data_IF_168050719585
#
_entry.id   IF_168050719585
#
_cell.length_a   1.000
_cell.length_b   1.000
_cell.length_c   1.000
_cell.angle_alpha   90.00
_cell.angle_beta   90.00
_cell.angle_gamma   90.00
#
_symmetry.space_group_name_H-M   'P 1'
#
loop_
_entity.id
_entity.type
_entity.pdbx_description
1 polymer ?
#
# COMPACT_ATOMS: atom_id res chain seq x y z
N UNK A 1 7.85 -7.34 13.83
CA UNK A 1 7.05 -5.49 13.84
C UNK A 1 7.25 -4.83 12.88
N UNK A 2 7.50 -5.34 11.66
CA UNK A 2 7.46 -4.56 10.36
C UNK A 2 6.43 -4.58 9.08
N UNK A 3 5.51 -4.89 9.81
CA UNK A 3 4.58 -5.51 8.81
C UNK A 3 3.00 -4.39 8.84
N UNK A 4 2.76 -3.38 9.62
CA UNK A 4 2.03 -2.14 9.81
C UNK A 4 2.11 -1.26 8.41
N UNK A 5 3.50 -1.24 7.80
CA UNK A 5 3.41 -0.21 6.47
C UNK A 5 3.11 -0.95 5.38
N UNK A 6 3.16 -2.27 4.84
CA UNK A 6 2.51 -2.78 3.76
C UNK A 6 1.32 -2.80 3.20
N UNK A 7 0.93 -3.10 4.63
CA UNK A 7 -0.53 -3.34 4.72
C UNK A 7 -1.66 -2.07 4.50
N UNK A 8 -1.25 -1.08 5.33
CA UNK A 8 -1.69 0.13 5.48
C UNK A 8 -1.47 0.79 3.55
N UNK A 9 -0.23 0.67 3.39
CA UNK A 9 0.24 0.87 1.72
C UNK A 9 -0.62 0.46 0.84
N UNK A 10 -0.98 -0.75 1.03
CA UNK A 10 -1.84 -2.08 0.07
C UNK A 10 -3.45 -1.66 0.16
N UNK A 11 -3.76 -0.80 1.38
CA UNK A 11 -5.12 -0.56 1.69
C UNK A 11 -5.08 1.00 0.59
N UNK A 12 -4.09 1.56 0.88
CA UNK A 12 -4.18 2.93 -0.06
C UNK A 12 -3.87 2.95 -1.35
N UNK A 13 -3.08 1.92 -1.78
CA UNK A 13 -3.12 1.59 -3.44
C UNK A 13 -4.25 1.24 -3.35
N UNK A 14 -4.71 0.26 -3.13
CA UNK A 14 -6.28 -0.23 -3.30
C UNK A 14 -7.19 0.78 -3.34
N UNK A 15 -7.66 2.08 -2.32
CA UNK A 15 -8.39 3.09 -2.60
C UNK A 15 -7.65 4.35 -3.77
N UNK A 16 -6.75 4.12 -4.06
CA UNK A 16 -6.26 4.61 -5.35
C UNK A 16 -6.52 4.43 -6.75
N UNK A 17 -6.71 2.76 -6.82
CA UNK A 17 -7.17 2.28 -7.84
C UNK A 17 -8.73 1.82 -8.14
N UNK A 18 -9.19 2.28 -7.24
CA UNK A 18 -10.73 2.08 -7.55
C UNK A 18 -11.43 3.31 -8.71
N UNK A 19 -10.96 4.43 -8.54
CA UNK A 19 -11.23 5.57 -8.99
C UNK A 19 -10.17 5.38 -10.69
N UNK A 20 -9.34 4.38 -11.18
CA UNK A 20 -8.76 4.31 -12.07
C UNK A 20 -9.74 4.19 -13.69
N UNK A 21 -11.22 3.55 -13.03
CA UNK A 21 -11.59 2.55 -14.14
C UNK A 21 -13.02 3.48 -14.85
N UNK A 22 -13.12 4.78 -14.02
CA UNK A 22 -14.50 5.77 -14.64
C UNK A 22 -14.23 6.97 -14.92
N UNK A 23 -13.42 7.17 -16.84
CA UNK A 23 -13.84 8.37 -17.53
C UNK A 23 -14.82 8.44 -17.99
N UNK A 24 -16.04 9.60 -17.71
CA UNK A 24 -16.71 9.78 -19.13
C UNK A 24 -15.47 10.95 -19.97
N UNK A 25 -16.24 10.28 -21.54
CA UNK A 25 -15.38 11.71 -22.56
C UNK A 25 -15.75 13.02 -22.61
N UNK A 26 -14.54 13.42 -22.75
CA UNK A 26 -15.15 14.72 -23.58
C UNK A 26 -13.89 15.27 -24.46
N UNK A 27 -14.71 16.04 -25.52
CA UNK A 27 -13.32 15.62 -27.00
C UNK A 27 -12.58 17.29 -26.74
N UNK A 28 -11.77 17.54 -27.99
CA UNK A 28 -10.69 18.10 -27.72
C UNK A 28 -10.78 19.59 -28.49
N UNK A 29 -9.51 20.63 -28.33
CA UNK A 29 -9.55 21.75 -28.85
C UNK A 29 -8.12 22.26 -28.18
N UNK A 30 -7.37 23.08 -28.86
CA UNK A 30 -6.03 22.29 -29.83
C UNK A 30 -4.54 22.83 -29.70
N UNK A 31 -3.77 22.45 -29.32
CA UNK A 31 -2.30 22.33 -29.91
C UNK A 31 -1.69 23.48 -29.65
N UNK A 32 -0.43 23.09 -28.66
CA UNK A 32 0.66 24.01 -29.33
C UNK A 32 1.85 23.24 -28.87
N UNK A 33 2.83 23.08 -29.76
CA UNK A 33 3.69 21.62 -29.96
C UNK A 33 5.32 22.44 -29.02
N UNK A 34 5.93 21.72 -28.84
CA UNK A 34 7.83 21.72 -28.83
C UNK A 34 8.44 22.74 -27.75
N UNK A 35 9.17 22.08 -26.65
CA UNK A 35 10.42 22.21 -26.87
C UNK A 35 11.36 21.47 -25.39
N UNK A 36 11.64 20.35 -25.40
CA UNK A 36 12.36 19.69 -24.49
C UNK A 36 13.68 20.36 -24.54
N UNK A 37 14.57 21.01 -24.33
CA UNK A 37 16.13 21.02 -24.42
C UNK A 37 16.16 22.39 -23.17
N UNK A 38 17.04 21.98 -22.34
CA UNK A 38 17.73 22.66 -21.60
C UNK A 38 17.47 23.89 -21.20
N UNK A 39 17.46 24.90 -20.46
CA UNK A 39 18.38 25.98 -19.42
C UNK A 39 17.53 26.75 -18.34
N UNK A 40 18.20 26.72 -17.07
CA UNK A 40 18.42 26.80 -15.54
C UNK A 40 17.24 28.20 -15.57
N UNK A 41 16.23 28.10 -14.80
CA UNK A 41 15.51 30.10 -14.75
C UNK A 41 14.31 29.29 -13.75
N UNK A 42 14.79 29.64 -12.51
CA UNK A 42 14.72 29.95 -11.43
C UNK A 42 13.71 31.04 -11.52
N UNK A 43 12.46 30.38 -11.12
CA UNK A 43 11.13 31.09 -10.62
C UNK A 43 9.76 30.49 -10.66
N UNK A 44 9.32 29.76 -11.75
CA UNK A 44 8.04 29.14 -12.08
C UNK A 44 7.55 28.22 -10.77
N UNK A 45 8.40 27.41 -9.72
CA UNK A 45 8.25 26.26 -9.27
C UNK A 45 7.35 26.35 -8.22
N UNK A 46 7.36 27.80 -7.16
CA UNK A 46 6.32 27.63 -5.86
C UNK A 46 4.86 27.67 -6.36
N UNK A 47 4.74 28.35 -7.35
CA UNK A 47 2.93 28.67 -7.43
C UNK A 47 2.41 26.90 -8.27
N UNK A 48 2.98 26.83 -9.19
CA UNK A 48 2.07 25.39 -9.52
C UNK A 48 2.59 23.95 -8.41
N UNK A 49 3.71 23.88 -7.46
CA UNK A 49 3.62 23.24 -6.34
C UNK A 49 2.48 24.33 -5.40
N UNK A 50 2.33 25.05 -5.02
CA UNK A 50 1.25 25.18 -4.47
C UNK A 50 -0.49 25.26 -5.00
N UNK A 51 -0.12 24.92 -6.08
CA UNK A 51 -1.26 24.50 -6.53
C UNK A 51 -1.93 22.99 -6.59
N UNK A 52 -0.84 22.54 -7.17
CA UNK A 52 -0.88 21.11 -6.69
C UNK A 52 -1.17 20.39 -5.46
N UNK A 53 -0.68 21.18 -3.97
CA UNK A 53 -1.17 21.15 -3.19
C UNK A 53 -2.27 21.34 -2.40
N UNK A 54 -3.19 22.40 -3.47
CA UNK A 54 -4.35 22.52 -2.79
C UNK A 54 -5.41 22.06 -3.57
N UNK A 55 -5.18 20.94 -4.76
CA UNK A 55 -6.32 20.46 -5.64
C UNK A 55 -6.26 19.03 -5.20
N UNK A 56 -5.54 18.79 -4.27
CA UNK A 56 -5.69 17.17 -3.80
C UNK A 56 -6.64 16.91 -2.62
N UNK A 57 -6.78 17.49 -1.81
CA UNK A 57 -7.50 17.25 -0.60
C UNK A 57 -9.02 18.76 -0.08
N UNK A 58 -9.54 19.43 -1.14
CA UNK A 58 -10.74 20.25 -1.23
C UNK A 58 -11.78 19.24 -1.09
N UNK A 59 -12.58 19.09 -0.19
CA UNK A 59 -14.00 18.64 0.21
C UNK A 59 -13.44 16.94 1.04
N UNK A 60 -12.92 16.74 1.84
CA UNK A 60 -12.68 16.35 3.22
C UNK A 60 -13.66 16.89 4.19
N UNK A 61 -14.52 16.51 4.48
CA UNK A 61 -15.49 17.41 5.71
C UNK A 61 -14.87 17.03 6.94
N UNK A 62 -13.69 17.09 7.50
CA UNK A 62 -13.44 16.86 8.40
C UNK A 62 -14.06 17.76 9.68
N UNK A 63 -15.03 16.98 10.55
CA UNK A 63 -15.86 17.06 11.42
C UNK A 63 -14.53 18.01 12.65
N UNK A 64 -14.83 18.76 13.53
CA UNK A 64 -14.16 19.79 14.34
C UNK A 64 -13.23 18.92 15.51
N UNK A 65 -12.17 18.05 14.87
CA UNK A 65 -10.96 17.86 15.42
C UNK A 65 -9.76 19.15 15.40
N UNK A 66 -10.01 20.39 15.88
CA UNK A 66 -9.08 21.21 15.44
C UNK A 66 -7.89 21.38 16.04
N UNK A 67 -7.44 20.31 17.08
CA UNK A 67 -6.31 20.25 18.26
C UNK A 67 -6.16 18.96 18.25
N UNK A 68 -5.43 19.20 18.48
CA UNK A 68 -3.93 17.74 18.92
C UNK A 68 -4.47 17.36 20.08
N UNK A 69 -4.75 15.88 20.32
CA UNK A 69 -4.73 15.36 21.84
C UNK A 69 -3.61 15.13 22.81
N UNK A 70 -3.66 15.18 24.05
CA UNK A 70 -2.68 15.34 25.48
C UNK A 70 -1.13 14.29 24.71
N UNK A 71 -1.70 13.13 24.42
CA UNK A 71 -0.83 12.26 23.97
C UNK A 71 0.19 12.23 23.07
N UNK A 72 -0.99 12.54 21.73
CA UNK A 72 -0.27 13.46 20.72
C UNK A 72 1.11 14.64 21.03
N UNK A 73 0.64 15.49 21.95
CA UNK A 73 1.42 16.42 22.26
C UNK A 73 2.57 16.11 22.96
N UNK A 74 2.75 14.92 23.85
CA UNK A 74 3.52 13.96 24.31
C UNK A 74 4.52 13.72 23.78
N UNK A 75 4.03 12.79 22.45
CA UNK A 75 4.99 12.70 21.62
C UNK A 75 5.64 13.32 20.91
N UNK A 76 4.86 14.74 20.40
CA UNK A 76 5.73 15.56 19.31
C UNK A 76 6.83 16.35 20.87
N UNK A 77 6.37 17.05 21.87
CA UNK A 77 7.38 17.04 23.01
C UNK A 77 8.40 16.51 23.66
N UNK A 78 8.03 15.13 22.85
CA UNK A 78 9.72 14.29 23.31
C UNK A 78 10.65 14.04 22.11
N UNK A 79 9.74 14.08 21.33
CA UNK A 79 11.01 13.66 19.93
C UNK A 79 11.61 15.61 19.44
N UNK A 80 10.80 16.73 19.99
CA UNK A 80 11.46 17.55 20.12
C UNK A 80 13.04 17.67 21.30
N UNK A 81 12.71 17.37 22.43
CA UNK A 81 13.25 16.78 23.84
C UNK A 81 14.83 16.49 22.97
N UNK A 82 14.62 15.30 22.45
CA UNK A 82 15.54 14.42 21.96
C UNK A 82 16.36 14.98 21.37
N UNK A 83 15.75 15.52 19.98
CA UNK A 83 16.63 16.42 18.94
C UNK A 83 17.70 17.47 19.80
N UNK A 84 17.12 17.79 21.14
CA UNK A 84 18.00 18.91 21.93
C UNK A 84 18.54 20.19 21.15
N UNK A 85 17.30 20.34 20.09
CA UNK A 85 17.64 21.55 19.20
C UNK A 85 17.97 21.76 17.98
N UNK A 86 18.80 19.93 17.83
CA UNK A 86 19.13 19.74 17.03
C UNK A 86 18.43 19.37 15.49
N UNK A 87 18.22 20.56 14.13
CA UNK A 87 17.27 19.94 13.48
C UNK A 87 17.80 18.89 12.53
N UNK A 88 19.33 18.61 12.55
CA UNK A 88 19.00 17.19 11.83
C UNK A 88 19.21 15.91 12.29
N UNK A 89 19.59 15.89 13.82
CA UNK A 89 18.82 14.91 14.84
C UNK A 89 17.09 15.09 14.94
N UNK A 90 16.55 16.16 14.72
CA UNK A 90 15.16 15.92 14.65
C UNK A 90 14.59 15.39 13.44
N UNK A 91 15.49 15.24 12.56
CA UNK A 91 14.83 14.69 10.87
C UNK A 91 15.40 13.13 10.95
N UNK A 92 16.30 12.58 11.83
CA UNK A 92 16.38 11.46 12.21
C UNK A 92 15.27 10.35 12.98
N UNK A 93 15.33 11.62 14.38
CA UNK A 93 14.43 10.47 14.87
C UNK A 93 12.88 11.14 14.44
N UNK A 94 12.37 11.88 13.68
CA UNK A 94 11.27 11.59 13.09
C UNK A 94 11.25 10.06 11.76
N UNK A 95 12.43 10.29 11.13
CA UNK A 95 12.75 8.92 9.87
C UNK A 95 12.36 7.86 10.77
N UNK A 96 12.93 7.65 12.01
CA UNK A 96 12.59 6.64 12.88
C UNK A 96 11.46 5.60 13.76
N UNK A 97 10.70 7.09 13.96
CA UNK A 97 9.71 7.19 14.56
C UNK A 97 8.05 7.27 13.66
N UNK A 98 8.49 7.85 11.99
CA UNK A 98 7.65 7.34 10.85
C UNK A 98 7.27 5.90 11.15
N UNK A 99 7.44 4.55 11.10
CA UNK A 99 6.78 3.68 10.45
C UNK A 99 5.93 3.25 12.35
N UNK A 100 5.88 4.07 13.36
CA UNK A 100 5.14 3.89 14.96
C UNK A 100 4.32 4.99 15.10
N UNK A 101 4.41 6.18 14.34
CA UNK A 101 3.19 7.48 14.30
C UNK A 101 2.26 7.04 14.12
N UNK A 102 0.91 7.05 14.83
CA UNK A 102 -0.24 7.43 14.34
C UNK A 102 -0.51 7.89 12.89
N UNK A 103 -1.19 7.71 11.97
CA UNK A 103 -1.57 8.06 10.82
C UNK A 103 -2.03 9.44 10.93
N UNK A 104 -3.17 9.51 12.02
CA UNK A 104 -3.87 11.22 12.46
C UNK A 104 -2.65 11.94 12.82
N UNK A 105 -1.64 11.77 13.50
CA UNK A 105 -0.71 12.48 13.75
C UNK A 105 -0.21 12.94 12.55
N UNK A 106 0.24 12.34 11.64
CA UNK A 106 1.29 12.64 10.89
C UNK A 106 -0.07 13.70 9.42
N UNK A 107 -1.06 13.20 9.80
CA UNK A 107 -1.75 14.08 8.62
C UNK A 107 -2.14 15.44 9.83
N UNK A 108 -2.35 15.57 10.88
CA UNK A 108 -2.27 17.14 11.55
C UNK A 108 -1.01 17.70 11.44
N UNK A 109 -0.37 16.89 11.70
CA UNK A 109 1.63 17.73 10.91
C UNK A 109 1.83 17.73 9.52
N UNK A 110 1.17 17.01 8.86
CA UNK A 110 1.39 18.04 7.39
C UNK A 110 0.54 19.06 6.48
N UNK A 111 -0.14 19.33 8.01
CA UNK A 111 -0.91 20.80 7.41
C UNK A 111 -2.27 20.85 7.36
N UNK A 112 -2.82 20.07 8.55
CA UNK A 112 -4.63 19.85 8.82
C UNK A 112 -4.51 20.65 10.14
N UNK A 113 -3.89 21.43 10.57
CA UNK A 113 -3.83 21.98 11.67
C UNK A 113 -2.63 23.12 11.59
N UNK A 114 -2.87 24.03 11.92
CA UNK A 114 -1.63 25.20 12.31
C UNK A 114 -1.26 25.64 13.82
N UNK A 115 -0.53 25.17 14.09
CA UNK A 115 0.15 25.66 15.81
C UNK A 115 1.23 26.37 15.21
N UNK A 116 0.96 27.37 16.60
CA UNK A 116 2.25 27.87 16.35
C UNK A 116 3.64 27.92 17.73
N UNK A 117 3.11 27.04 18.03
CA UNK A 117 3.91 26.36 19.01
C UNK A 117 5.52 25.96 18.43
N UNK A 118 6.61 26.26 18.82
CA UNK A 118 7.92 25.88 18.44
C UNK A 118 8.14 24.50 18.36
N UNK A 119 7.70 23.90 19.02
CA UNK A 119 7.77 22.41 18.96
C UNK A 119 6.96 21.64 17.87
N UNK A 120 6.01 22.14 17.57
CA UNK A 120 5.04 21.42 16.26
C UNK A 120 5.66 21.98 15.15
N UNK A 121 6.12 23.32 15.19
CA UNK A 121 6.34 24.09 13.88
C UNK A 121 7.82 23.19 13.43
N UNK A 122 8.83 23.10 14.67
CA UNK A 122 9.94 22.26 14.06
C UNK A 122 9.67 20.66 13.84
N UNK A 123 9.14 20.11 14.58
CA UNK A 123 8.37 18.38 14.00
C UNK A 123 8.12 18.71 12.76
N UNK A 124 7.01 19.34 12.62
CA UNK A 124 6.32 19.36 11.04
C UNK A 124 7.52 19.95 10.05
N UNK A 125 8.22 20.74 10.29
CA UNK A 125 9.18 21.13 9.01
C UNK A 125 10.29 19.88 9.21
N UNK A 126 10.42 19.70 9.99
CA UNK A 126 11.39 18.18 10.16
C UNK A 126 10.73 17.31 9.27
N UNK A 127 9.61 16.64 9.55
CA UNK A 127 8.64 16.01 8.98
C UNK A 127 8.46 15.83 7.08
N UNK A 128 7.84 17.35 6.94
CA UNK A 128 7.93 17.41 5.55
C UNK A 128 9.49 17.72 4.84
N UNK A 129 10.79 17.91 5.61
CA UNK A 129 11.78 17.66 4.90
C UNK A 129 12.36 16.70 4.49
N UNK A 130 11.73 15.35 5.75
CA UNK A 130 11.95 13.81 5.52
C UNK A 130 11.20 13.02 4.28
N UNK A 131 10.00 13.64 4.47
CA UNK A 131 9.17 13.04 3.13
C UNK A 131 9.16 13.44 2.00
N UNK A 132 9.89 14.66 1.66
CA UNK A 132 10.55 15.72 0.79
C UNK A 132 11.91 15.04 -0.22
N UNK A 133 12.51 14.42 0.91
CA UNK A 133 13.69 13.71 0.72
C UNK A 133 13.74 12.01 0.08
N UNK A 134 12.75 11.37 1.19
CA UNK A 134 12.08 10.07 -0.05
C UNK A 134 11.55 10.26 -1.22
N UNK A 135 10.73 11.31 -1.25
CA UNK A 135 10.32 11.57 -2.77
C UNK A 135 11.62 11.71 -3.79
N UNK A 136 12.85 12.42 -3.49
CA UNK A 136 13.51 12.80 -4.18
C UNK A 136 14.49 11.35 -4.40
N UNK A 137 14.66 10.68 -3.03
CA UNK A 137 15.45 9.48 -3.40
C UNK A 137 14.76 8.32 -3.81
N UNK A 138 13.40 8.70 -3.88
CA UNK A 138 12.57 7.43 -5.01
C UNK A 138 12.44 8.07 -6.32
N UNK A 139 12.39 9.14 -6.61
CA UNK A 139 12.76 9.39 -8.25
C UNK A 139 14.05 8.77 -8.43
N UNK A 140 14.96 9.45 -7.57
CA UNK A 140 16.66 9.06 -8.10
C UNK A 140 16.58 7.29 -8.89
N UNK A 141 16.23 6.59 -7.56
CA UNK A 141 16.09 5.58 -7.90
C UNK A 141 15.36 4.98 -9.88
N UNK A 142 14.25 5.50 -9.50
CA UNK A 142 13.29 5.49 -10.92
C UNK A 142 13.99 5.78 -11.95
N UNK A 143 15.04 7.30 -11.59
CA UNK A 143 16.13 7.48 -12.47
C UNK A 143 17.06 6.22 -13.07
N UNK A 144 17.50 5.81 -12.10
CA UNK A 144 18.59 4.84 -12.09
C UNK A 144 17.77 3.38 -12.65
N UNK A 145 16.61 3.36 -12.92
CA UNK A 145 16.03 1.29 -13.67
C UNK A 145 15.75 2.16 -15.02
N UNK A 146 15.02 3.57 -15.31
CA UNK A 146 14.82 4.15 -16.83
C UNK A 146 16.86 4.14 -17.77
N UNK A 147 17.57 4.58 -16.68
CA UNK A 147 19.01 4.24 -17.23
C UNK A 147 19.80 3.06 -17.14
N UNK A 148 19.13 2.23 -16.64
CA UNK A 148 20.15 0.96 -16.87
C UNK A 148 20.09 0.19 -18.04
N UNK A 149 19.52 0.75 -19.32
CA UNK A 149 19.71 0.37 -20.69
C UNK A 149 18.96 -1.44 -21.07
N UNK A 150 19.30 -2.17 -20.55
CA UNK A 150 19.33 -3.64 -20.39
C UNK A 150 18.02 -3.78 -19.55
N UNK A 151 16.83 -4.70 -19.86
CA UNK A 151 15.89 -5.47 -18.57
C UNK A 151 17.05 -6.49 -17.91
N UNK A 152 17.93 -7.22 -18.10
CA UNK A 152 18.60 -7.87 -17.32
C UNK A 152 19.43 -7.22 -15.46
N UNK A 153 20.05 -6.08 -16.68
CA UNK A 153 20.02 -4.94 -15.44
C UNK A 153 19.55 -4.05 -15.14
N UNK A 154 18.33 -3.46 -15.03
CA UNK A 154 17.39 -3.43 -14.47
C UNK A 154 16.67 -4.55 -13.57
N UNK A 155 16.28 -5.60 -13.78
CA UNK A 155 15.74 -6.23 -12.91
C UNK A 155 16.54 -6.67 -11.55
N UNK A 156 18.18 -6.50 -12.16
CA UNK A 156 18.80 -6.93 -11.24
C UNK A 156 19.20 -5.45 -10.21
N UNK A 157 18.97 -4.19 -10.48
CA UNK A 157 18.90 -3.20 -9.88
C UNK A 157 17.59 -3.48 -8.86
N UNK A 158 16.59 -3.73 -9.52
CA UNK A 158 15.14 -3.67 -8.84
C UNK A 158 15.74 -5.04 -7.63
N UNK A 159 15.91 -6.31 -8.13
CA UNK A 159 16.24 -7.21 -6.69
C UNK A 159 17.20 -6.21 -5.90
N UNK A 160 18.25 -5.37 -5.97
CA UNK A 160 18.97 -4.84 -5.01
C UNK A 160 18.41 -4.19 -4.24
N UNK A 161 17.41 -2.93 -4.64
CA UNK A 161 16.68 -1.84 -4.36
C UNK A 161 15.32 -2.26 -3.32
N UNK A 162 14.87 -3.50 -3.60
CA UNK A 162 13.92 -4.02 -2.41
C UNK A 162 14.77 -4.35 -1.60
N UNK A 163 15.76 -5.66 -1.65
CA UNK A 163 16.71 -5.52 -0.32
C UNK A 163 17.21 -4.55 0.02
N UNK A 164 17.87 -3.90 -0.27
CA UNK A 164 18.00 -2.10 0.39
C UNK A 164 16.91 -1.43 1.28
N UNK A 165 15.54 -2.05 0.90
CA UNK A 165 14.54 -0.85 1.17
C UNK A 165 13.80 0.04 0.76
N UNK A 166 14.44 0.20 -0.56
CA UNK A 166 14.04 1.34 -1.07
C UNK A 166 13.15 1.90 -2.19
N UNK A 167 12.30 0.37 -2.30
CA UNK A 167 10.60 0.12 -2.74
C UNK A 167 10.11 0.39 -1.65
N UNK A 168 9.67 1.57 -1.15
CA UNK A 168 8.84 1.92 -0.14
C UNK A 168 7.54 2.74 -1.02
N UNK A 169 7.04 3.18 -0.41
CA UNK A 169 5.59 3.99 -0.54
C UNK A 169 5.95 4.97 -1.71
N UNK A 170 7.47 5.88 -1.33
CA UNK A 170 7.48 7.11 -1.87
C UNK A 170 7.93 6.59 -3.44
N UNK A 171 8.31 5.49 -3.52
CA UNK A 171 8.71 4.79 -4.64
C UNK A 171 7.40 4.63 -5.84
N UNK A 172 6.83 3.97 -5.21
CA UNK A 172 5.40 3.28 -6.36
C UNK A 172 4.75 4.40 -6.22
N UNK A 173 4.12 5.45 -5.28
CA UNK A 173 3.57 7.21 -5.31
C UNK A 173 4.41 7.85 -6.89
N UNK A 174 5.78 8.17 -7.22
CA UNK A 174 6.23 8.29 -8.35
C UNK A 174 6.45 7.96 -9.57
N UNK A 175 6.50 6.56 -9.36
CA UNK A 175 6.15 5.76 -10.46
C UNK A 175 4.81 5.44 -10.80
N UNK A 176 4.21 5.02 -10.13
CA UNK A 176 2.46 5.83 -10.52
C UNK A 176 2.04 6.77 -11.14
N UNK A 177 2.56 8.28 -10.54
CA UNK A 177 2.68 9.27 -11.30
C UNK A 177 3.22 9.35 -12.99
N UNK A 178 4.37 8.69 -12.88
CA UNK A 178 4.57 8.39 -14.29
C UNK A 178 4.10 7.57 -15.09
N UNK A 179 3.14 6.70 -14.51
CA UNK A 179 2.55 5.82 -15.15
C UNK A 179 1.75 6.57 -15.99
N UNK A 180 0.66 7.27 -15.12
CA UNK A 180 0.00 8.02 -15.69
C UNK A 180 0.25 8.98 -16.49
N UNK A 181 1.12 9.46 -16.66
CA UNK A 181 2.02 10.54 -17.23
C UNK A 181 2.47 9.94 -18.78
N UNK A 182 3.00 9.16 -18.67
CA UNK A 182 3.63 7.88 -19.87
C UNK A 182 2.21 7.55 -20.67
N UNK A 183 1.21 7.45 -19.78
CA UNK A 183 -0.81 6.74 -20.56
C UNK A 183 -1.07 7.85 -21.26
N UNK A 184 -0.88 9.07 -20.74
CA UNK A 184 -2.08 9.79 -21.19
C UNK A 184 -0.78 10.58 -22.40
N UNK A 185 0.34 10.45 -22.65
CA UNK A 185 0.59 10.65 -23.44
C UNK A 185 0.73 9.77 -24.97
N UNK A 186 0.70 8.26 -24.24
CA UNK A 186 0.85 7.14 -25.27
C UNK A 186 -1.05 7.51 -26.21
N UNK A 187 -1.91 7.92 -25.39
CA UNK A 187 -2.81 8.16 -26.37
C UNK A 187 -2.53 9.20 -27.45
N UNK A 188 -1.80 10.35 -27.31
CA UNK A 188 -1.80 11.53 -28.10
C UNK A 188 -0.78 11.23 -29.27
N UNK A 189 0.39 10.38 -29.21
CA UNK A 189 1.55 10.28 -29.78
C UNK A 189 1.21 8.48 -30.69
N UNK A 190 0.79 8.34 -31.79
CA UNK A 190 0.48 7.09 -32.54
C UNK A 190 1.96 6.39 -32.77
N UNK A 191 3.45 6.65 -32.59
CA UNK A 191 4.27 5.96 -32.94
C UNK A 191 4.99 4.90 -32.73
N UNK A 192 4.96 3.78 -33.46
CA UNK A 192 4.76 2.61 -33.34
C UNK A 192 5.89 1.54 -33.09
N UNK A 193 7.44 2.20 -32.83
CA UNK A 193 8.33 1.62 -32.72
C UNK A 193 9.55 1.48 -32.37
N UNK A 194 9.16 2.53 -30.50
CA UNK A 194 10.26 2.57 -29.47
C UNK A 194 9.05 1.57 -28.06
N UNK A 195 9.92 1.03 -27.70
CA UNK A 195 9.49 0.36 -26.40
C UNK A 195 8.69 1.30 -25.40
N UNK A 196 7.12 1.39 -25.33
CA UNK A 196 6.74 3.10 -25.04
C UNK A 196 6.86 2.89 -23.65
N UNK A 197 7.32 4.57 -23.25
CA UNK A 197 7.75 4.37 -21.65
C UNK A 197 6.64 4.44 -20.78
N UNK A 198 5.75 3.81 -21.44
CA UNK A 198 4.27 2.90 -20.42
C UNK A 198 4.83 1.50 -20.57
N UNK A 199 5.19 0.80 -21.37
CA UNK A 199 5.53 0.08 -21.05
C UNK A 199 6.45 -0.97 -20.63
N UNK A 200 7.86 0.11 -20.40
CA UNK A 200 9.11 -0.22 -19.49
C UNK A 200 8.02 0.38 -18.27
N UNK A 201 7.67 1.55 -18.15
CA UNK A 201 7.35 1.60 -16.82
C UNK A 201 6.09 0.46 -16.17
N UNK A 202 5.59 0.05 -16.73
CA UNK A 202 4.52 -1.43 -16.40
C UNK A 202 5.33 -2.74 -16.00
N UNK A 203 6.21 -2.83 -16.79
CA UNK A 203 7.57 -3.90 -16.14
C UNK A 203 8.55 -3.60 -14.72
N UNK A 204 8.47 -2.16 -14.69
CA UNK A 204 9.05 -1.51 -13.64
C UNK A 204 8.09 -2.10 -12.39
N UNK A 205 6.92 -1.70 -12.47
CA UNK A 205 5.54 -1.78 -11.72
C UNK A 205 5.50 -3.10 -11.30
N UNK A 206 5.13 -4.05 -12.11
CA UNK A 206 5.53 -5.37 -12.09
C UNK A 206 6.52 -6.16 -11.08
N UNK A 207 7.43 -5.52 -11.42
CA UNK A 207 8.56 -6.83 -10.82
C UNK A 207 9.43 -6.16 -9.98
N UNK A 208 9.45 -4.68 -10.08
CA UNK A 208 8.53 -4.21 -8.45
C UNK A 208 8.11 -4.54 -7.20
N UNK A 209 7.04 -4.93 -7.79
CA UNK A 209 5.55 -5.64 -7.06
C UNK A 209 5.94 -6.93 -6.59
N UNK A 210 6.62 -7.61 -7.47
CA UNK A 210 7.10 -9.31 -7.63
C UNK A 210 7.93 -9.57 -5.99
N UNK A 211 9.08 -8.64 -6.31
CA UNK A 211 10.11 -8.22 -5.41
C UNK A 211 9.85 -8.27 -3.89
N UNK A 212 8.67 -6.75 -3.74
CA UNK A 212 8.13 -6.38 -2.70
C UNK A 212 7.29 -7.81 -2.00
N UNK A 213 6.44 -8.49 -3.01
CA UNK A 213 5.82 -9.94 -2.25
C UNK A 213 6.30 -10.49 -1.87
N UNK A 214 7.36 -11.02 -2.59
CA UNK A 214 8.38 -11.97 -1.53
C UNK A 214 8.63 -11.66 -0.04
N UNK A 215 8.70 -10.26 -0.01
CA UNK A 215 8.98 -9.81 1.82
C UNK A 215 7.92 -9.97 2.56
N UNK A 216 6.71 -10.14 2.10
CA UNK A 216 5.51 -9.90 2.76
C UNK A 216 5.34 -11.30 2.93
N UNK A 217 4.44 -11.44 4.59
CA UNK A 217 4.42 -12.74 4.88
C UNK A 217 2.77 -13.18 4.34
N UNK A 218 3.10 -14.86 4.04
CA UNK A 218 1.81 -15.10 2.85
C UNK A 218 0.87 -15.01 3.26
N UNK A 219 0.54 -15.03 4.28
CA UNK A 219 -0.81 -14.90 4.67
C UNK A 219 -1.86 -13.29 4.15
N UNK A 220 -0.70 -12.61 4.42
CA UNK A 220 -1.20 -10.79 3.95
C UNK A 220 -0.73 -10.66 2.32
N UNK A 221 0.21 -11.66 1.86
CA UNK A 221 -0.04 -11.13 0.28
C UNK A 221 -0.98 -11.90 -0.49
N UNK A 222 -2.08 -13.10 0.22
CA UNK A 222 -3.30 -14.08 -0.04
C UNK A 222 -4.35 -13.00 0.00
N UNK A 223 -4.12 -12.14 1.08
CA UNK A 223 -5.12 -11.27 1.52
C UNK A 223 -4.99 -10.30 0.62
N UNK A 224 -4.23 -9.44 0.53
CA UNK A 224 -3.72 -8.51 -0.52
C UNK A 224 -4.24 -9.06 -2.08
N UNK A 225 -3.97 -9.81 -2.69
CA UNK A 225 -4.13 -10.85 -3.35
C UNK A 225 -5.96 -11.07 -4.34
N UNK A 226 -6.05 -10.99 -3.15
CA UNK A 226 -8.31 -11.38 -2.89
C UNK A 226 -8.70 -10.22 -2.84
N UNK A 227 -8.20 -9.34 -2.20
CA UNK A 227 -8.73 -7.92 -2.07
C UNK A 227 -8.93 -7.42 -3.62
N UNK A 228 -8.19 -7.46 -4.21
CA UNK A 228 -7.81 -7.02 -5.53
C UNK A 228 -8.34 -7.50 -6.75
N UNK A 229 -8.63 -8.70 -6.27
CA UNK A 229 -9.32 -9.73 -7.80
C UNK A 229 -10.88 -9.66 -7.16
N UNK A 230 -11.67 -8.63 -8.15
CA UNK A 230 -13.21 -8.81 -8.48
C UNK A 230 -13.84 -9.89 -8.54
N UNK A 231 -13.39 -10.89 -9.13
CA UNK A 231 -14.19 -11.91 -10.00
C UNK A 231 -13.99 -12.91 -8.57
N UNK A 232 -15.32 -13.31 -8.26
CA UNK A 232 -15.29 -14.45 -7.21
C UNK A 232 -14.88 -15.77 -7.57
N UNK A 233 -15.15 -16.36 -8.90
CA UNK A 233 -14.77 -17.65 -9.62
C UNK A 233 -13.14 -17.60 -9.72
N UNK A 234 -12.28 -16.88 -9.66
CA UNK A 234 -10.93 -16.08 -9.91
C UNK A 234 -10.45 -16.45 -8.55
N UNK A 235 -11.16 -15.80 -7.50
CA UNK A 235 -10.97 -15.73 -5.88
C UNK A 235 -10.77 -17.38 -5.54
N UNK A 236 -11.89 -17.87 -5.65
CA UNK A 236 -11.88 -19.33 -5.25
C UNK A 236 -11.02 -20.38 -5.89
N UNK A 237 -10.67 -20.43 -6.88
CA UNK A 237 -9.40 -20.95 -7.31
C UNK A 237 -8.15 -20.36 -6.76
N UNK A 238 -8.05 -18.95 -6.66
CA UNK A 238 -6.50 -18.58 -5.38
C UNK A 238 -6.61 -19.38 -4.32
N UNK A 239 -8.07 -19.26 -3.53
CA UNK A 239 -8.28 -19.67 -2.00
C UNK A 239 -7.92 -21.46 -2.24
N UNK A 240 -8.29 -22.43 -2.82
CA UNK A 240 -8.03 -23.52 -3.16
C UNK A 240 -6.53 -23.38 -3.25
N UNK A 241 -5.59 -22.92 -4.06
CA UNK A 241 -4.49 -23.20 -4.68
C UNK A 241 -3.25 -22.53 -3.56
N UNK A 242 -4.12 -21.76 -2.76
CA UNK A 242 -3.13 -21.48 -1.02
C UNK A 242 -3.53 -22.11 0.29
N UNK A 243 -4.76 -22.51 0.02
CA UNK A 243 -5.25 -22.52 1.64
C UNK A 243 -5.42 -24.02 1.70
N UNK A 244 -5.63 -24.89 0.56
CA UNK A 244 -5.74 -26.48 0.48
C UNK A 244 -4.47 -26.99 0.02
N UNK A 245 -4.66 -28.43 0.21
CA UNK A 245 -3.57 -29.62 -0.10
C UNK A 245 -3.56 -29.36 -1.61
N UNK A 246 -2.28 -29.20 -2.19
CA UNK A 246 -1.77 -29.72 -4.00
C UNK A 246 -1.84 -30.56 -4.01
N UNK A 247 -2.13 -31.13 -5.19
CA UNK A 247 -2.20 -32.42 -5.69
C UNK A 247 -0.69 -32.33 -6.23
N UNK A 248 -0.14 -33.54 -5.19
CA UNK A 248 1.19 -34.17 -5.33
C UNK A 248 1.24 -35.15 -6.76
N UNK A 249 0.36 -35.09 -7.80
CA UNK A 249 0.44 -35.86 -8.92
C UNK A 249 0.70 -35.37 -10.16
N UNK A 250 1.69 -35.51 -10.98
CA UNK A 250 2.25 -35.17 -12.35
C UNK A 250 2.21 -36.57 -12.98
N UNK A 251 1.60 -35.98 -14.23
CA UNK A 251 1.20 -36.85 -14.98
C UNK A 251 2.48 -36.94 -15.68
N UNK A 252 3.38 -38.06 -16.20
CA UNK A 252 4.61 -38.39 -16.98
C UNK A 252 4.28 -38.48 -18.70
N UNK A 253 5.20 -38.15 -19.42
CA UNK A 253 4.66 -38.06 -21.25
C UNK A 253 4.56 -39.36 -21.50
N UNK A 254 4.39 -40.51 -20.61
CA UNK A 254 3.65 -41.73 -20.98
C UNK A 254 2.42 -42.28 -20.15
N UNK A 255 1.68 -40.89 -19.99
CA UNK A 255 0.38 -40.96 -19.62
C UNK A 255 0.30 -41.50 -17.76
N UNK A 256 1.50 -42.27 -17.56
CA UNK A 256 1.29 -42.77 -15.81
C UNK A 256 1.31 -41.42 -15.31
N UNK A 257 0.32 -41.54 -14.40
CA UNK A 257 0.22 -40.72 -13.14
C UNK A 257 1.77 -41.01 -12.06
N UNK A 258 2.43 -40.28 -11.49
CA UNK A 258 4.10 -40.15 -10.22
C UNK A 258 3.34 -39.68 -9.67
N UNK A 259 2.82 -40.35 -8.21
CA UNK A 259 2.51 -39.37 -7.17
C UNK A 259 3.76 -39.17 -6.49
N UNK A 260 4.08 -37.69 -6.29
CA UNK A 260 5.21 -37.34 -5.65
C UNK A 260 5.54 -37.46 -4.23
N UNK A 261 5.94 -38.45 -3.59
CA UNK A 261 6.34 -38.64 -2.07
C UNK A 261 6.66 -37.22 -1.73
N UNK A 262 5.38 -37.04 -0.86
CA UNK A 262 5.49 -35.77 0.20
C UNK A 262 4.04 -35.74 0.82
N UNK A 263 3.89 -34.52 1.93
CA UNK A 263 2.62 -34.26 2.25
C UNK A 263 2.35 -33.03 1.65
N UNK A 264 0.82 -33.72 1.10
CA UNK A 264 0.35 -32.21 0.22
C UNK A 264 0.84 -31.05 1.40
N UNK A 265 1.53 -30.10 0.73
CA UNK A 265 1.37 -28.74 1.00
C UNK A 265 0.79 -27.91 1.35
N UNK A 266 -0.12 -27.23 2.25
CA UNK A 266 -0.65 -25.97 2.06
C UNK A 266 0.64 -24.49 1.98
N UNK A 267 -0.05 -23.89 1.32
CA UNK A 267 0.87 -23.03 0.69
C UNK A 267 0.88 -21.67 1.57
N UNK A 268 -0.26 -21.25 2.49
CA UNK A 268 -0.36 -20.36 3.21
C UNK A 268 -1.33 -21.05 4.39
N UNK A 269 -0.75 -20.75 5.79
CA UNK A 269 -1.28 -21.69 6.77
C UNK A 269 -2.84 -20.99 7.03
N UNK A 270 -3.71 -21.50 7.86
CA UNK A 270 -5.16 -21.00 8.28
C UNK A 270 -4.87 -19.76 9.20
N UNK A 271 -4.03 -20.46 10.52
CA UNK A 271 -3.75 -19.46 11.19
C UNK A 271 -2.77 -18.04 11.10
N UNK A 272 -1.96 -18.03 9.48
CA UNK A 272 -1.14 -16.78 9.19
C UNK A 272 -2.76 -16.22 8.24
N UNK A 273 -3.43 -16.94 8.22
CA UNK A 273 -4.37 -15.91 6.94
C UNK A 273 -5.75 -15.56 7.61
N UNK A 274 -6.15 -16.42 9.03
CA UNK A 274 -6.36 -15.41 9.82
C UNK A 274 -6.09 -14.15 10.63
N UNK A 275 -4.76 -14.30 10.93
CA UNK A 275 -3.81 -13.32 11.67
C UNK A 275 -4.07 -12.22 10.51
N UNK A 276 -3.42 -11.91 9.12
CA UNK A 276 -3.77 -11.34 8.52
C UNK A 276 -5.08 -10.69 8.04
N UNK A 277 -6.18 -10.98 8.51
CA UNK A 277 -7.38 -10.83 8.10
C UNK A 277 -7.53 -9.81 9.53
N UNK A 278 -7.41 -10.41 11.03
CA UNK A 278 -7.67 -9.60 12.21
C UNK A 278 -6.78 -8.59 11.79
N UNK A 279 -5.12 -8.40 11.78
CA UNK A 279 -4.36 -7.33 11.31
C UNK A 279 -4.72 -6.29 10.59
N UNK A 280 -5.84 -6.60 9.29
CA UNK A 280 -6.04 -5.75 8.26
C UNK A 280 -7.45 -4.82 8.69
N UNK A 281 -8.34 -6.13 9.82
CA UNK A 281 -9.31 -5.20 10.55
C UNK A 281 -9.12 -3.90 10.72
N UNK A 282 -7.57 -4.42 12.26
CA UNK A 282 -7.81 -3.30 13.39
C UNK A 282 -7.45 -2.24 12.90
N UNK A 283 -6.36 -2.37 11.51
CA UNK A 283 -5.33 -1.29 10.63
C UNK A 283 -6.38 -0.47 9.78
N UNK A 284 -8.21 -0.80 9.49
CA UNK A 284 -9.32 -0.30 9.20
C UNK A 284 -9.47 0.66 10.06
N UNK A 285 -9.89 0.08 11.30
CA UNK A 285 -10.34 0.98 12.35
C UNK A 285 -9.61 1.68 12.92
N UNK A 286 -7.71 1.97 12.72
CA UNK A 286 -7.06 2.85 13.67
C UNK A 286 -6.87 3.96 12.16
N UNK A 287 -7.22 3.61 10.88
CA UNK A 287 -7.36 4.74 9.75
C UNK A 287 -8.41 5.42 10.16
N UNK A 288 -9.85 4.92 10.20
CA UNK A 288 -11.20 5.69 10.53
C UNK A 288 -11.02 6.37 11.78
N UNK A 289 -10.33 5.75 12.65
CA UNK A 289 -10.26 6.82 13.95
C UNK A 289 -9.47 7.96 13.92
N UNK A 290 -8.62 8.01 13.09
CA UNK A 290 -7.19 8.70 12.62
C UNK A 290 -7.90 9.80 11.79
N UNK A 291 -9.30 9.94 11.59
CA UNK A 291 -10.22 10.45 10.22
C UNK A 291 -9.78 10.70 8.92
N UNK A 292 -8.43 9.76 8.81
CA UNK A 292 -8.09 9.48 7.49
C UNK A 292 -9.15 8.63 6.54
N UNK A 293 -10.15 8.15 6.92
CA UNK A 293 -11.25 7.35 6.02
C UNK A 293 -12.38 7.41 6.79
N UNK A 294 -13.54 7.81 6.15
CA UNK A 294 -14.72 7.96 6.57
C UNK A 294 -15.60 6.68 7.02
N UNK A 295 -16.29 6.59 8.09
CA UNK A 295 -16.71 5.73 8.60
C UNK A 295 -17.60 4.39 7.63
N UNK A 296 -18.49 5.19 6.94
CA UNK A 296 -19.05 4.51 5.76
C UNK A 296 -17.98 3.44 4.59
N UNK A 297 -16.61 4.44 4.50
CA UNK A 297 -15.72 3.62 3.38
C UNK A 297 -15.07 2.36 4.04
N UNK A 298 -14.60 2.92 5.60
CA UNK A 298 -14.33 1.83 6.63
C UNK A 298 -14.87 1.05 6.84
N UNK A 299 -16.34 1.06 6.84
CA UNK A 299 -17.37 -0.04 6.85
C UNK A 299 -17.21 -1.11 5.68
N UNK A 300 -17.52 -0.49 4.60
CA UNK A 300 -16.99 -1.43 3.51
C UNK A 300 -16.04 -2.11 3.74
N UNK A 301 -14.68 -1.41 3.75
CA UNK A 301 -13.47 -2.17 3.65
C UNK A 301 -13.64 -3.54 4.52
N UNK A 302 -14.37 -3.44 5.63
CA UNK A 302 -14.22 -4.20 6.82
C UNK A 302 -15.05 -5.21 6.20
N UNK A 303 -16.13 -4.66 5.33
CA UNK A 303 -17.16 -5.74 4.55
C UNK A 303 -16.32 -6.80 3.55
N UNK A 304 -15.59 -5.82 2.61
CA UNK A 304 -14.82 -6.63 1.53
C UNK A 304 -13.94 -7.60 1.87
N UNK A 305 -13.56 -7.46 3.46
CA UNK A 305 -12.40 -8.22 3.89
C UNK A 305 -13.12 -9.31 4.87
N UNK A 306 -14.36 -9.23 5.58
CA UNK A 306 -15.37 -10.38 5.43
C UNK A 306 -15.56 -10.71 4.55
N UNK A 307 -16.18 -10.73 3.20
CA UNK A 307 -16.42 -11.65 2.19
C UNK A 307 -15.59 -12.36 1.64
N UNK A 308 -14.38 -12.14 1.86
CA UNK A 308 -13.04 -12.58 1.86
C UNK A 308 -13.01 -14.14 2.73
N UNK A 309 -13.39 -13.89 3.83
CA UNK A 309 -13.37 -14.53 5.03
C UNK A 309 -14.23 -15.56 4.79
N UNK A 310 -15.40 -15.15 4.63
CA UNK A 310 -16.52 -16.13 3.86
C UNK A 310 -16.76 -17.46 3.13
N UNK A 311 -15.60 -16.55 1.98
CA UNK A 311 -15.39 -17.40 0.56
C UNK A 311 -14.24 -18.48 1.29
N UNK A 312 -13.10 -17.85 2.15
CA UNK A 312 -11.94 -19.15 2.66
C UNK A 312 -12.79 -19.78 3.32
N UNK A 313 -14.02 -19.88 4.06
CA UNK A 313 -14.58 -20.65 5.04
C UNK A 313 -15.10 -21.62 4.15
N UNK A 314 -15.99 -21.20 3.16
CA UNK A 314 -16.55 -22.01 2.20
C UNK A 314 -15.72 -23.04 1.73
N UNK A 315 -14.06 -22.52 0.91
CA UNK A 315 -13.47 -23.22 0.52
C UNK A 315 -13.00 -24.24 1.05
N UNK A 316 -12.50 -23.71 2.31
CA UNK A 316 -12.07 -24.94 3.66
C UNK A 316 -12.78 -25.91 3.51
N UNK A 317 -14.43 -25.67 4.49
CA UNK A 317 -15.44 -26.76 4.23
C UNK A 317 -15.90 -27.64 3.10
N UNK A 318 -15.49 -26.93 1.55
CA UNK A 318 -15.67 -27.89 0.22
C UNK A 318 -14.31 -28.70 0.38
N UNK A 319 -12.94 -28.38 1.23
CA UNK A 319 -11.92 -29.28 0.62
C UNK A 319 -11.90 -30.27 2.08
N UNK A 320 -11.66 -29.76 3.01
CA UNK A 320 -11.50 -30.28 4.14
C UNK A 320 -12.71 -31.14 5.31
N UNK A 321 -13.68 -30.53 4.93
CA UNK A 321 -15.36 -31.22 5.19
C UNK A 321 -15.24 -29.99 6.23
N UNK A 322 -17.16 -29.97 6.84
CA UNK A 322 -17.72 -29.25 7.94
C UNK A 322 -17.46 -29.48 9.16
N UNK A 323 -17.04 -30.80 9.21
CA UNK A 323 -16.44 -31.14 10.58
C UNK A 323 -14.90 -31.15 10.81
N UNK A 324 -14.17 -30.62 9.75
CA UNK A 324 -12.53 -30.86 9.75
C UNK A 324 -12.27 -29.91 11.22
N UNK A 325 -10.85 -30.69 11.95
CA UNK A 325 -10.78 -29.53 12.51
C UNK A 325 -9.67 -28.09 12.25
N UNK A 326 -9.78 -28.12 10.61
CA UNK A 326 -8.92 -27.11 10.22
C UNK A 326 -10.33 -26.01 10.17
N UNK A 327 -11.56 -26.09 9.99
CA UNK A 327 -11.94 -25.42 9.18
C UNK A 327 -12.34 -24.73 10.96
N UNK A 328 -12.92 -25.54 12.08
CA UNK A 328 -13.02 -25.25 13.21
C UNK A 328 -12.06 -24.37 13.82
N UNK A 329 -10.71 -24.28 13.58
CA UNK A 329 -9.49 -23.42 13.69
C UNK A 329 -9.43 -22.48 13.46
N UNK A 330 -10.00 -22.61 12.10
CA UNK A 330 -10.21 -21.11 11.24
C UNK A 330 -11.32 -20.38 11.40
N UNK A 331 -12.88 -20.94 11.71
CA UNK A 331 -13.93 -20.67 12.60
C UNK A 331 -13.69 -19.78 13.95
N UNK A 332 -13.24 -20.44 14.61
CA UNK A 332 -12.32 -20.17 16.26
C UNK A 332 -11.68 -18.66 16.03
N UNK A 333 -10.95 -18.55 15.27
CA UNK A 333 -9.77 -17.83 14.55
C UNK A 333 -10.38 -16.36 14.22
N UNK A 334 -11.63 -16.18 13.58
CA UNK A 334 -12.21 -15.51 12.90
C UNK A 334 -13.37 -14.95 13.85
N UNK A 335 -14.27 -15.95 14.80
CA UNK A 335 -15.12 -15.25 15.59
C UNK A 335 -14.37 -14.30 16.38
N UNK A 336 -13.32 -14.05 17.13
CA UNK A 336 -12.92 -12.76 18.06
C UNK A 336 -12.69 -11.36 17.16
N UNK A 337 -12.62 -11.52 15.33
CA UNK A 337 -12.38 -10.55 15.02
C UNK A 337 -13.63 -9.70 14.19
N UNK A 338 -14.71 -10.85 14.36
CA UNK A 338 -16.12 -10.01 13.61
C UNK A 338 -16.97 -9.98 14.18
N UNK A 339 -17.11 -10.72 15.51
CA UNK A 339 -17.72 -10.87 16.38
C UNK A 339 -17.69 -10.75 18.17
N UNK A 340 -16.53 -9.70 18.00
CA UNK A 340 -16.21 -9.30 19.47
C UNK A 340 -17.09 -9.18 20.66
N UNK A 341 -16.69 -10.12 21.72
CA UNK A 341 -17.24 -10.33 22.55
C UNK A 341 -17.30 -9.38 24.16
N UNK A 342 -16.71 -8.23 23.66
CA UNK A 342 -16.97 -7.00 24.22
C UNK A 342 -16.71 -5.95 23.48
N UNK A 343 -16.97 -4.72 23.91
CA UNK A 343 -16.71 -3.42 23.40
C UNK A 343 -15.42 -3.14 23.47
N UNK A 344 -14.37 -3.82 24.48
CA UNK A 344 -13.31 -3.26 25.14
C UNK A 344 -12.71 -3.67 23.95
N UNK A 345 -13.40 -4.67 22.74
CA UNK A 345 -11.76 -5.88 21.88
C UNK A 345 -11.17 -4.80 21.32
N UNK A 346 -9.84 -5.31 21.14
CA UNK A 346 -9.13 -4.94 19.83
C UNK A 346 -9.23 -4.15 18.75
N UNK A 347 -10.27 -5.32 18.17
CA UNK A 347 -10.79 -5.23 16.87
C UNK A 347 -11.87 -3.95 16.53
N UNK A 348 -12.63 -3.74 17.60
CA UNK A 348 -13.20 -2.33 17.97
C UNK A 348 -12.80 -1.31 17.90
N UNK A 349 -11.83 -1.52 18.99
CA UNK A 349 -10.92 -0.23 19.16
C UNK A 349 -9.59 0.29 18.21
N UNK A 350 -9.20 -0.64 17.11
CA UNK A 350 -8.31 -0.89 16.39
C UNK A 350 -6.59 -0.93 17.08
N UNK A 351 -6.81 -1.47 18.42
CA UNK A 351 -5.64 -1.71 19.24
C UNK A 351 -4.86 -2.27 19.37
#
# INVERSE_FOLDING_TARGET
MRVSITLVSAVLLALENTSAWLTPHVSPSPIRARSWETSPTCSRTKQEQRRNRRLLMADVDTGDDSTLADEEWSVIANLYQQAAGNPSTLSKLVLEALPTLNPSLIMKLRGAILDSRDEFVAVQNALNSVLDARLAGARDVLFEFLNAGEIRKLDSLIGKAARDGKLDVAFFQVLNMNLQDASQEQADDGDENTANRFQILQHIYTRCQEEVEKTIPPGVALLNKLLRTDSPSIRSNQLVHYLCPQSNVITAPDGKEVKLEGREKILVSHADFVGAIGNAVIQIRNVEKAGAANREVSANMVEAVRTVAKEARVTIADKFGVESKELQDFEAGLMPVFRPSSPESSYIKGE
#
